data_IF_727662477119
#
_entry.id   IF_727662477119
#
_cell.length_a   1.000
_cell.length_b   1.000
_cell.length_c   1.000
_cell.angle_alpha   90.00
_cell.angle_beta   90.00
_cell.angle_gamma   90.00
#
_symmetry.space_group_name_H-M   'P 1'
#
loop_
_entity.id
_entity.type
_entity.pdbx_description
1 polymer ?
#
# COMPACT_ATOMS: atom_id res chain seq x y z
N UNK A 1 7.70 -68.01 -4.89
CA UNK A 1 8.73 -66.83 -4.88
C UNK A 1 7.64 -65.84 -5.39
N UNK A 2 6.88 -65.92 -6.23
CA UNK A 2 5.66 -64.91 -6.65
C UNK A 2 4.65 -64.46 -5.41
N UNK A 3 4.05 -65.70 -4.96
CA UNK A 3 2.88 -65.53 -3.72
C UNK A 3 3.64 -64.90 -2.34
N UNK A 4 4.65 -64.77 -2.42
CA UNK A 4 5.13 -64.11 -0.74
C UNK A 4 5.55 -62.36 -1.17
N UNK A 5 6.09 -62.19 -2.56
CA UNK A 5 5.94 -60.71 -3.05
C UNK A 5 4.51 -60.10 -3.12
N UNK A 6 3.44 -60.76 -3.78
CA UNK A 6 2.12 -60.31 -3.68
C UNK A 6 1.72 -60.01 -2.29
N UNK A 7 1.35 -60.86 -1.14
CA UNK A 7 1.76 -60.66 0.27
C UNK A 7 2.43 -59.28 0.61
N UNK A 8 3.54 -59.69 0.43
CA UNK A 8 4.20 -58.18 1.23
C UNK A 8 4.00 -56.79 0.59
N UNK A 9 3.17 -56.60 -0.52
CA UNK A 9 2.76 -55.45 -1.54
C UNK A 9 1.40 -55.24 -0.91
N UNK A 10 0.74 -56.19 -0.48
CA UNK A 10 -0.45 -56.42 0.22
C UNK A 10 -0.85 -55.56 1.70
N UNK A 11 0.39 -56.47 2.27
CA UNK A 11 0.54 -55.55 3.88
C UNK A 11 1.06 -54.10 3.69
N UNK A 12 1.86 -53.40 3.05
CA UNK A 12 2.49 -52.35 2.72
C UNK A 12 1.45 -51.16 1.54
N UNK A 13 0.71 -51.88 1.26
CA UNK A 13 -0.82 -50.63 0.82
C UNK A 13 -1.70 -50.75 2.35
N UNK A 14 -1.97 -51.77 3.02
CA UNK A 14 -2.80 -52.02 4.21
C UNK A 14 -1.81 -50.61 5.34
N UNK A 15 -0.60 -50.60 5.56
CA UNK A 15 0.14 -49.68 5.97
C UNK A 15 0.02 -48.38 5.32
N UNK A 16 -0.04 -47.92 4.48
CA UNK A 16 -0.22 -46.89 3.87
C UNK A 16 -2.02 -46.23 4.06
N UNK A 17 -2.44 -47.32 3.57
CA UNK A 17 -4.10 -46.90 4.15
C UNK A 17 -4.50 -46.68 5.53
N UNK A 18 -3.72 -47.07 6.76
CA UNK A 18 -3.92 -47.02 7.80
C UNK A 18 -3.06 -45.40 8.39
N UNK A 19 -1.84 -45.54 7.81
CA UNK A 19 -1.57 -44.08 8.17
C UNK A 19 -2.60 -43.03 7.30
N UNK A 20 -3.40 -43.26 5.90
CA UNK A 20 -3.80 -42.01 5.28
C UNK A 20 -5.19 -41.96 6.28
N UNK A 21 -5.83 -43.02 7.00
CA UNK A 21 -7.03 -42.82 7.82
C UNK A 21 -6.60 -42.39 9.44
N UNK A 22 -5.40 -42.39 9.76
CA UNK A 22 -5.02 -41.78 11.22
C UNK A 22 -5.33 -40.36 10.89
N UNK A 23 -4.59 -40.01 9.83
CA UNK A 23 -4.77 -38.37 9.15
C UNK A 23 -5.95 -38.03 8.85
N UNK A 24 -7.16 -38.69 8.35
CA UNK A 24 -8.04 -38.29 7.77
C UNK A 24 -9.52 -39.33 8.62
N UNK A 25 -9.43 -38.62 10.12
CA UNK A 25 -10.24 -39.66 10.76
C UNK A 25 -12.29 -39.66 10.43
N UNK A 26 -12.25 -38.90 9.65
CA UNK A 26 -13.63 -38.35 9.01
C UNK A 26 -13.98 -39.31 7.92
N UNK A 27 -12.94 -40.20 7.93
CA UNK A 27 -13.09 -40.86 6.68
C UNK A 27 -13.41 -42.50 6.91
N UNK A 28 -14.32 -43.26 6.48
CA UNK A 28 -14.78 -44.54 6.59
C UNK A 28 -15.12 -45.27 5.65
N UNK A 29 -13.37 -45.72 5.43
CA UNK A 29 -12.96 -46.36 4.51
C UNK A 29 -11.98 -47.64 5.07
N UNK A 30 -11.87 -48.73 4.13
CA UNK A 30 -11.70 -49.88 4.60
C UNK A 30 -10.28 -50.38 4.92
N UNK A 31 -9.08 -50.56 5.23
CA UNK A 31 -7.45 -50.18 4.99
C UNK A 31 -7.44 -51.89 4.29
N UNK A 32 -7.94 -52.62 4.73
CA UNK A 32 -7.84 -54.04 4.25
C UNK A 32 -9.04 -54.56 3.12
N UNK A 33 -9.37 -53.44 2.73
CA UNK A 33 -10.49 -53.90 1.46
C UNK A 33 -9.50 -54.04 0.27
N UNK A 34 -10.25 -55.52 -0.90
CA UNK A 34 -9.22 -56.07 -1.61
C UNK A 34 -9.32 -55.18 -2.66
N UNK A 35 -10.41 -54.46 -3.07
CA UNK A 35 -10.57 -53.18 -4.39
C UNK A 35 -9.66 -52.02 -3.71
N UNK A 36 -10.05 -50.88 -4.38
CA UNK A 36 -9.31 -49.47 -4.38
C UNK A 36 -10.69 -48.34 -4.29
N UNK A 37 -11.47 -48.93 -4.79
CA UNK A 37 -12.81 -48.05 -5.10
C UNK A 37 -13.01 -47.13 -4.09
N UNK A 38 -13.08 -47.03 -2.78
CA UNK A 38 -13.33 -45.96 -1.86
C UNK A 38 -12.66 -44.84 -2.30
N UNK A 39 -10.95 -45.37 -2.31
CA UNK A 39 -10.17 -44.36 -2.45
C UNK A 39 -10.30 -43.95 -4.49
N UNK A 40 -10.37 -44.65 -5.12
CA UNK A 40 -10.42 -44.44 -6.95
C UNK A 40 -11.57 -43.14 -6.62
N UNK A 41 -12.82 -43.67 -6.16
CA UNK A 41 -13.80 -42.57 -5.88
C UNK A 41 -13.62 -41.11 -5.63
N UNK A 42 -13.16 -41.32 -4.47
CA UNK A 42 -12.35 -39.94 -3.73
C UNK A 42 -11.28 -39.24 -4.63
N UNK A 43 -10.65 -39.89 -5.31
CA UNK A 43 -9.77 -39.63 -6.00
C UNK A 43 -10.27 -38.45 -6.96
N UNK A 44 -11.23 -39.25 -7.51
CA UNK A 44 -12.01 -38.50 -8.73
C UNK A 44 -12.82 -37.89 -8.37
N UNK A 45 -13.59 -37.40 -7.49
CA UNK A 45 -14.21 -36.27 -6.86
C UNK A 45 -12.94 -34.66 -6.58
N UNK A 46 -12.42 -35.34 -5.70
CA UNK A 46 -11.47 -34.43 -5.75
C UNK A 46 -10.93 -33.94 -6.67
N UNK A 47 -10.62 -34.57 -7.64
CA UNK A 47 -9.69 -34.13 -9.15
C UNK A 47 -10.69 -33.32 -10.17
N UNK A 48 -11.70 -33.79 -9.90
CA UNK A 48 -12.77 -33.49 -11.14
C UNK A 48 -13.88 -32.12 -11.02
N UNK A 49 -14.02 -32.17 -9.51
CA UNK A 49 -15.36 -31.06 -8.84
C UNK A 49 -14.84 -30.29 -7.46
N UNK A 50 -14.38 -30.70 -6.99
CA UNK A 50 -13.46 -30.23 -5.65
C UNK A 50 -12.42 -29.16 -5.75
N UNK A 51 -11.45 -29.61 -6.49
CA UNK A 51 -9.99 -29.00 -6.52
C UNK A 51 -10.57 -28.23 -7.38
N UNK A 52 -11.07 -27.70 -8.19
CA UNK A 52 -11.20 -27.09 -9.69
C UNK A 52 -12.15 -25.57 -8.29
N UNK A 53 -12.82 -26.19 -7.71
CA UNK A 53 -13.69 -25.46 -6.75
C UNK A 53 -13.03 -24.21 -5.95
N UNK A 54 -12.29 -24.95 -5.16
CA UNK A 54 -11.11 -24.57 -4.25
C UNK A 54 -10.25 -24.05 -5.09
N UNK A 55 -9.98 -23.87 -6.11
CA UNK A 55 -8.93 -23.04 -6.65
C UNK A 55 -9.48 -21.87 -7.38
N UNK A 56 -10.66 -21.89 -8.05
CA UNK A 56 -11.56 -21.03 -8.07
C UNK A 56 -11.99 -19.87 -7.10
N UNK A 57 -12.41 -20.26 -5.72
CA UNK A 57 -12.33 -19.66 -4.37
C UNK A 57 -11.61 -19.18 -4.19
N UNK A 58 -10.41 -19.65 -3.99
CA UNK A 58 -9.05 -19.09 -3.66
C UNK A 58 -8.94 -18.21 -4.68
N UNK A 59 -8.90 -18.56 -5.87
CA UNK A 59 -8.24 -17.14 -6.34
C UNK A 59 -8.92 -16.05 -6.66
N UNK A 60 -11.02 -16.01 -6.44
CA UNK A 60 -11.63 -15.16 -5.91
C UNK A 60 -11.15 -14.30 -4.75
N UNK A 61 -10.94 -15.06 -4.03
CA UNK A 61 -10.54 -14.23 -2.40
C UNK A 61 -9.33 -13.85 -2.51
N UNK A 62 -7.71 -14.17 -3.33
CA UNK A 62 -6.95 -13.79 -3.30
C UNK A 62 -7.37 -12.32 -4.42
N UNK A 63 -8.23 -12.12 -5.14
CA UNK A 63 -8.77 -10.88 -6.01
C UNK A 63 -9.17 -10.11 -5.36
N UNK A 64 -9.86 -10.23 -4.12
CA UNK A 64 -10.40 -9.67 -3.55
C UNK A 64 -9.84 -9.13 -2.58
N UNK A 65 -8.75 -9.80 -2.21
CA UNK A 65 -7.99 -9.20 -0.93
C UNK A 65 -7.17 -7.90 -1.83
N UNK A 66 -6.64 -8.41 -3.12
CA UNK A 66 -5.48 -7.12 -4.14
C UNK A 66 -6.60 -6.05 -3.70
N UNK A 67 -7.80 -6.17 -4.25
CA UNK A 67 -8.59 -5.11 -4.54
C UNK A 67 -9.06 -4.74 -3.08
N UNK A 68 -9.23 -5.00 -2.14
CA UNK A 68 -9.54 -4.23 -0.95
C UNK A 68 -8.38 -3.34 -0.35
N UNK A 69 -6.81 -4.11 -0.45
CA UNK A 69 -5.56 -3.61 -0.26
C UNK A 69 -5.80 -2.41 -1.26
N UNK A 70 -6.05 -2.35 -2.45
CA UNK A 70 -5.51 -1.19 -3.75
C UNK A 70 -6.21 0.23 -2.89
N UNK A 71 -7.80 -0.11 -2.38
CA UNK A 71 -8.62 0.82 -2.01
C UNK A 71 -8.22 1.07 -0.67
N UNK A 72 -7.75 0.65 0.20
CA UNK A 72 -7.32 0.60 1.69
C UNK A 72 -6.04 1.58 1.30
N UNK A 73 -5.08 1.24 0.44
CA UNK A 73 -3.62 1.71 0.50
C UNK A 73 -4.24 3.15 -0.33
N UNK A 74 -4.81 3.02 -1.35
CA UNK A 74 -4.80 4.82 -1.67
C UNK A 74 -5.52 5.86 -0.86
N UNK A 75 -6.65 5.25 -0.32
CA UNK A 75 -7.40 6.47 1.08
C UNK A 75 -6.49 6.45 2.06
N UNK A 76 -5.67 5.59 2.47
CA UNK A 76 -4.45 6.06 3.26
C UNK A 76 -3.56 7.22 3.18
N UNK A 77 -3.03 6.55 1.88
CA UNK A 77 -1.97 7.95 1.24
C UNK A 77 -2.97 9.24 0.96
N UNK A 78 -4.16 9.26 0.35
CA UNK A 78 -4.62 10.50 0.12
C UNK A 78 -4.76 11.23 1.18
N UNK A 79 -5.63 10.25 2.50
CA UNK A 79 -5.77 11.01 3.43
C UNK A 79 -4.24 11.59 4.53
N UNK A 80 -2.73 10.90 4.19
CA UNK A 80 -2.07 11.15 4.43
C UNK A 80 -1.46 12.84 3.66
N UNK A 81 -1.81 12.59 2.84
CA UNK A 81 -1.29 14.01 1.99
C UNK A 81 -1.98 14.84 2.15
N UNK A 82 -3.42 14.67 2.21
CA UNK A 82 -4.54 15.97 2.70
C UNK A 82 -4.30 16.68 4.16
N UNK A 83 -3.65 15.74 4.97
CA UNK A 83 -3.78 16.14 6.64
C UNK A 83 -2.08 16.96 6.43
N UNK A 84 -1.21 16.53 5.66
CA UNK A 84 0.28 17.40 5.38
C UNK A 84 -0.03 18.77 4.90
N UNK A 85 -1.13 19.00 3.73
CA UNK A 85 -1.37 20.55 3.43
C UNK A 85 -2.36 21.31 4.50
N UNK A 86 -2.89 20.42 5.37
CA UNK A 86 -3.67 21.01 6.54
C UNK A 86 -2.58 21.65 7.29
N UNK A 87 -1.63 20.47 7.57
CA UNK A 87 -0.68 20.77 8.74
C UNK A 87 0.30 22.17 8.03
N UNK A 88 0.62 22.21 7.14
CA UNK A 88 1.13 23.02 6.23
C UNK A 88 0.61 24.75 6.08
N UNK A 89 -0.51 24.26 6.09
CA UNK A 89 -1.63 25.91 6.84
C UNK A 89 -1.67 26.34 7.98
N UNK A 90 -1.64 25.06 8.70
CA UNK A 90 -1.60 25.79 9.98
C UNK A 90 0.25 26.42 10.37
N UNK A 91 0.84 25.55 9.88
CA UNK A 91 2.05 26.24 10.56
C UNK A 91 2.35 27.62 9.31
N UNK A 92 1.67 27.48 8.36
CA UNK A 92 2.37 28.74 7.75
C UNK A 92 1.25 30.31 8.28
N UNK A 93 -0.10 29.98 8.96
CA UNK A 93 -0.53 30.68 9.47
C UNK A 93 0.08 31.18 11.26
N UNK A 94 0.41 29.79 11.87
CA UNK A 94 1.74 30.81 12.86
C UNK A 94 2.65 31.18 12.52
N UNK A 95 3.66 30.94 11.53
CA UNK A 95 4.50 31.96 11.05
C UNK A 95 4.40 33.25 10.29
N UNK A 96 3.31 33.36 9.59
CA UNK A 96 2.74 34.60 9.24
C UNK A 96 2.58 35.53 10.90
N UNK A 97 2.44 35.29 11.63
CA UNK A 97 1.88 36.25 12.89
C UNK A 97 3.87 36.76 13.74
N UNK A 98 4.81 36.02 13.26
CA UNK A 98 6.10 36.42 13.60
C UNK A 98 6.79 37.44 12.67
N UNK A 99 7.75 38.36 12.90
CA UNK A 99 8.46 39.48 12.49
C UNK A 99 10.00 38.84 12.13
N UNK A 100 9.96 38.66 11.29
CA UNK A 100 11.76 38.26 10.86
C UNK A 100 12.06 39.44 10.13
N UNK A 101 11.62 40.85 10.49
CA UNK A 101 12.14 42.09 9.71
C UNK A 101 11.15 42.05 8.41
N UNK A 102 12.20 42.26 7.14
CA UNK A 102 11.35 42.74 5.90
C UNK A 102 11.46 41.44 5.17
N UNK A 103 11.73 40.15 5.64
CA UNK A 103 11.44 39.40 5.32
C UNK A 103 10.37 38.34 5.50
N UNK A 104 9.46 37.83 4.73
CA UNK A 104 8.61 36.70 5.16
C UNK A 104 8.71 34.91 4.69
N UNK A 105 8.21 34.01 5.40
CA UNK A 105 8.42 33.05 5.39
C UNK A 105 7.17 32.42 4.86
N UNK A 106 7.42 31.10 4.06
CA UNK A 106 6.27 29.88 3.90
C UNK A 106 6.23 28.67 3.43
N UNK A 107 5.84 27.72 4.37
CA UNK A 107 6.02 26.22 3.93
C UNK A 107 5.52 26.48 2.62
N UNK A 108 6.18 25.10 1.45
CA UNK A 108 5.48 24.84 0.47
C UNK A 108 5.62 23.30 0.46
N UNK A 109 4.35 23.09 0.16
CA UNK A 109 4.24 21.53 -0.14
C UNK A 109 3.62 21.42 -2.30
N UNK A 110 4.53 20.59 -2.84
CA UNK A 110 4.31 20.42 -4.15
C UNK A 110 4.14 18.82 -4.13
N UNK A 111 3.19 18.80 -5.57
CA UNK A 111 3.91 17.47 -6.20
C UNK A 111 5.46 17.05 -6.29
N UNK A 112 6.09 16.09 -6.37
CA UNK A 112 7.08 15.85 -5.80
C UNK A 112 7.34 15.62 -8.08
N UNK A 113 8.19 15.70 -8.38
CA UNK A 113 8.66 16.27 -9.88
C UNK A 113 9.85 15.10 -10.25
N UNK A 114 10.35 14.49 -9.31
CA UNK A 114 10.32 13.43 -9.75
C UNK A 114 9.82 12.41 -10.29
N UNK A 115 10.65 10.97 -10.51
CA UNK A 115 10.16 9.75 -11.23
C UNK A 115 8.82 8.61 -10.23
N UNK A 116 9.09 9.49 -8.94
CA UNK A 116 7.86 9.01 -8.06
C UNK A 116 6.49 9.82 -7.82
N UNK A 117 6.89 10.68 -8.24
CA UNK A 117 5.61 11.84 -8.48
C UNK A 117 4.51 11.24 -9.23
N UNK A 118 4.93 10.40 -10.51
CA UNK A 118 4.03 10.09 -11.19
C UNK A 118 2.89 9.22 -10.50
N UNK A 119 2.49 9.09 -9.66
CA UNK A 119 1.84 7.95 -8.80
C UNK A 119 0.67 9.21 -7.96
N UNK A 120 1.00 10.71 -7.87
CA UNK A 120 0.44 11.20 -7.10
C UNK A 120 -0.97 11.95 -7.63
N UNK A 121 -1.27 12.03 -8.75
CA UNK A 121 -2.66 12.01 -9.39
C UNK A 121 -3.44 11.04 -9.36
N UNK A 122 -2.99 9.67 -8.95
CA UNK A 122 -4.10 8.20 -8.99
C UNK A 122 -4.21 8.58 -7.61
N UNK A 123 -3.49 9.59 -6.07
CA UNK A 123 -3.84 9.51 -5.03
C UNK A 123 -5.10 11.22 -4.45
N UNK A 124 -4.79 11.53 -5.68
CA UNK A 124 -5.31 13.27 -5.15
C UNK A 124 -6.96 13.19 -6.86
N UNK A 125 -6.78 12.26 -7.23
CA UNK A 125 -8.00 12.53 -7.85
C UNK A 125 -9.03 12.32 -7.72
N UNK A 126 -10.20 13.33 -8.08
CA UNK A 126 -11.43 14.20 -7.73
C UNK A 126 -12.42 13.12 -8.13
N UNK A 127 -12.40 11.65 -8.01
CA UNK A 127 -13.07 11.04 -8.57
C UNK A 127 -13.24 10.33 -7.24
N UNK A 128 -11.99 10.07 -6.63
CA UNK A 128 -12.02 9.62 -5.29
C UNK A 128 -12.56 10.69 -4.08
N UNK A 129 -13.16 11.69 -4.45
CA UNK A 129 -14.11 12.33 -3.49
C UNK A 129 -15.76 11.78 -3.43
N UNK A 130 -15.90 11.18 -2.63
CA UNK A 130 -17.44 10.64 -2.61
C UNK A 130 -18.18 11.91 -1.92
N UNK A 131 -19.03 12.57 -2.23
CA UNK A 131 -20.00 13.19 -1.44
C UNK A 131 -21.12 12.52 -0.97
N UNK A 132 -20.96 12.65 0.46
CA UNK A 132 -22.27 12.34 1.39
C UNK A 132 -23.57 12.60 0.71
N UNK A 133 -23.50 13.25 0.57
CA UNK A 133 -24.92 13.56 0.11
C UNK A 133 -25.89 12.48 -0.95
N UNK A 134 -24.79 11.71 -1.91
CA UNK A 134 -25.02 10.53 -2.93
C UNK A 134 -25.35 9.33 -2.23
N UNK A 135 -24.71 9.03 -0.47
CA UNK A 135 -24.78 7.99 -0.35
C UNK A 135 -26.65 6.90 0.17
N UNK A 136 -27.60 7.79 -0.52
CA UNK A 136 -28.69 7.17 -0.57
C UNK A 136 -29.45 6.52 -1.71
N UNK A 137 -28.35 6.19 -2.50
CA UNK A 137 -28.40 5.15 -3.21
C UNK A 137 -27.36 4.05 -3.18
N UNK A 138 -27.85 2.78 -3.03
CA UNK A 138 -27.31 1.48 -2.54
C UNK A 138 -25.95 1.19 -2.54
N UNK A 139 -25.43 1.48 -1.17
CA UNK A 139 -23.30 1.62 -0.81
C UNK A 139 -22.59 1.02 -2.22
N UNK A 140 -23.26 -0.21 -2.56
CA UNK A 140 -22.62 -1.24 -3.56
C UNK A 140 -22.22 -0.39 -5.16
N UNK A 141 -23.52 -0.17 -5.37
CA UNK A 141 -23.61 0.41 -6.83
C UNK A 141 -22.26 1.53 -7.22
N UNK A 142 -22.31 2.71 -6.30
CA UNK A 142 -21.61 3.53 -6.23
C UNK A 142 -19.99 3.43 -6.39
N UNK A 143 -19.80 2.91 -5.03
CA UNK A 143 -18.99 2.55 -4.60
C UNK A 143 -17.66 1.64 -6.20
N UNK A 144 -18.53 0.29 -6.46
CA UNK A 144 -17.61 0.21 -8.07
C UNK A 144 -18.25 1.13 -8.88
N UNK A 145 -19.05 2.17 -8.88
CA UNK A 145 -18.96 3.22 -10.46
C UNK A 145 -17.81 4.19 -10.10
N UNK A 146 -17.49 4.16 -8.97
CA UNK A 146 -16.09 5.39 -8.80
C UNK A 146 -14.93 4.86 -8.77
N UNK A 147 -14.45 3.30 -8.26
CA UNK A 147 -13.81 2.56 -8.42
C UNK A 147 -13.40 1.58 -9.93
N UNK A 148 -14.17 1.99 -10.82
CA UNK A 148 -14.58 1.15 -12.25
C UNK A 148 -13.83 2.63 -12.87
N UNK A 149 -14.15 3.47 -12.59
CA UNK A 149 -12.99 4.91 -13.06
C UNK A 149 -12.08 5.21 -12.89
N UNK A 150 -11.88 5.18 -11.64
CA UNK A 150 -10.06 5.32 -11.29
C UNK A 150 -9.73 4.15 -11.19
N UNK A 151 -10.02 3.03 -11.84
CA UNK A 151 -8.77 1.74 -11.99
C UNK A 151 -9.18 1.65 -13.52
N UNK A 152 -9.63 2.32 -14.43
CA UNK A 152 -9.94 2.61 -16.08
C UNK A 152 -8.44 3.95 -16.36
N UNK A 153 -8.45 4.39 -15.44
CA UNK A 153 -7.55 5.80 -15.05
C UNK A 153 -5.99 5.49 -14.70
N UNK A 154 -5.92 5.15 -13.48
CA UNK A 154 -5.02 4.67 -12.74
C UNK A 154 -4.37 3.19 -12.77
N UNK A 155 -5.17 2.05 -13.29
CA UNK A 155 -5.33 0.33 -12.69
C UNK A 155 -3.84 0.16 -13.21
N UNK A 156 -3.04 0.62 -14.69
CA UNK A 156 -1.66 0.54 -14.88
C UNK A 156 -0.56 0.50 -13.84
N UNK A 157 -1.18 2.11 -13.24
CA UNK A 157 0.08 2.91 -12.60
C UNK A 157 -0.17 2.30 -11.06
N UNK A 158 -1.15 1.72 -10.44
CA UNK A 158 -1.62 0.98 -9.68
C UNK A 158 -0.58 -0.39 -9.79
N UNK A 159 -1.22 -1.09 -10.46
CA UNK A 159 -0.63 -2.68 -10.47
C UNK A 159 0.94 -2.32 -10.75
N UNK A 160 1.15 -1.28 -11.65
CA UNK A 160 3.00 -1.31 -11.22
C UNK A 160 3.41 -1.27 -9.90
N UNK A 161 3.08 -0.09 -8.88
CA UNK A 161 2.78 -0.05 -7.26
C UNK A 161 2.31 -1.28 -6.65
N UNK A 162 1.72 -2.31 -6.88
CA UNK A 162 1.39 -3.74 -6.52
C UNK A 162 2.93 -4.36 -6.72
N UNK A 163 3.25 -4.22 -7.63
CA UNK A 163 4.08 -5.36 -8.11
C UNK A 163 5.70 -4.66 -7.11
N UNK A 164 5.74 -4.28 -7.05
CA UNK A 164 6.78 -3.54 -6.45
C UNK A 164 6.55 -4.02 -4.41
N UNK A 165 5.40 -4.35 -4.17
CA UNK A 165 5.12 -4.50 -2.91
C UNK A 165 5.33 -6.29 -2.52
N UNK A 166 5.19 -6.92 -4.01
CA UNK A 166 5.06 -8.59 -4.03
C UNK A 166 6.59 -9.03 -4.44
N UNK A 167 7.39 -9.43 -3.48
CA UNK A 167 8.14 -10.23 -3.73
C UNK A 167 8.41 -11.68 -4.87
N UNK A 168 9.31 -11.34 -5.70
CA UNK A 168 9.20 -12.34 -6.94
C UNK A 168 8.96 -14.23 -5.79
N UNK A 169 8.29 -14.63 -6.85
CA UNK A 169 8.64 -16.38 -5.97
C UNK A 169 10.02 -16.64 -6.50
N UNK A 170 10.33 -17.54 -4.89
CA UNK A 170 11.56 -17.24 -4.39
C UNK A 170 12.44 -16.56 -4.36
N UNK A 171 12.31 -15.47 -4.02
CA UNK A 171 13.52 -14.49 -3.82
C UNK A 171 14.61 -14.84 -2.92
N UNK A 172 15.42 -14.18 -2.85
CA UNK A 172 16.63 -14.41 -1.78
C UNK A 172 16.53 -13.72 -0.71
N UNK A 173 17.30 -13.64 0.37
CA UNK A 173 17.35 -12.91 1.57
C UNK A 173 17.06 -11.28 1.10
N UNK A 174 18.06 -10.84 0.17
CA UNK A 174 18.70 -9.50 -0.47
C UNK A 174 17.22 -8.93 -1.08
N UNK A 175 16.33 -9.73 -1.94
CA UNK A 175 15.56 -9.10 -2.71
C UNK A 175 14.46 -9.04 -1.86
N UNK A 176 14.20 -9.50 -0.54
CA UNK A 176 13.27 -9.67 0.22
C UNK A 176 13.53 -8.12 1.24
N UNK A 177 14.80 -8.24 1.39
CA UNK A 177 15.61 -7.14 1.83
C UNK A 177 14.86 -5.42 0.96
N UNK A 178 15.05 -6.20 -0.17
CA UNK A 178 15.04 -4.91 -0.96
C UNK A 178 13.59 -4.50 -1.58
N UNK A 179 12.71 -5.59 -1.66
CA UNK A 179 11.15 -5.22 -1.89
C UNK A 179 10.21 -4.79 -0.49
N UNK A 180 11.23 -5.24 0.43
CA UNK A 180 10.63 -4.33 2.22
C UNK A 180 10.92 -3.15 2.68
N UNK A 181 12.45 -2.61 1.43
CA UNK A 181 12.94 -1.39 2.02
C UNK A 181 11.53 -0.42 0.32
N UNK A 182 11.31 -0.80 -0.79
CA UNK A 182 10.53 -0.12 -1.28
C UNK A 182 9.08 0.03 -0.99
N UNK A 183 8.42 -1.33 -0.41
CA UNK A 183 7.63 -1.03 0.25
C UNK A 183 7.14 0.20 1.43
N UNK A 184 8.01 0.11 2.45
CA UNK A 184 8.21 1.01 3.39
C UNK A 184 8.30 2.51 2.83
N UNK A 185 9.10 3.10 1.37
CA UNK A 185 9.51 4.11 0.48
C UNK A 185 7.96 4.47 0.06
N UNK A 186 7.42 3.59 -0.40
CA UNK A 186 5.93 3.95 -1.23
C UNK A 186 5.14 3.80 -0.45
N UNK A 187 4.85 3.82 0.92
CA UNK A 187 3.88 3.48 2.01
C UNK A 187 3.74 5.09 2.94
N UNK A 188 5.05 5.47 2.53
CA UNK A 188 5.06 6.54 2.88
C UNK A 188 4.73 8.06 2.05
N UNK A 189 3.42 8.83 2.23
CA UNK A 189 3.28 9.94 1.51
C UNK A 189 3.89 10.53 1.06
N UNK A 190 5.06 11.33 2.03
CA UNK A 190 6.32 12.24 1.03
C UNK A 190 6.86 11.48 0.42
N UNK A 191 7.40 10.21 -0.08
CA UNK A 191 7.74 9.86 -1.32
C UNK A 191 7.30 10.77 -2.87
N UNK A 192 6.03 10.84 -2.49
CA UNK A 192 4.40 11.84 -3.56
C UNK A 192 5.08 13.17 -3.83
N UNK A 193 5.47 13.66 -2.39
CA UNK A 193 5.40 15.27 -2.45
C UNK A 193 6.85 15.65 -1.95
N UNK A 194 7.28 17.67 -2.47
CA UNK A 194 8.03 17.82 -2.33
C UNK A 194 7.99 19.11 -1.21
N UNK A 195 8.50 18.99 -0.52
CA UNK A 195 8.92 20.19 0.56
C UNK A 195 9.78 20.91 0.67
N UNK A 196 9.06 22.57 0.84
CA UNK A 196 10.31 23.89 0.65
C UNK A 196 9.67 24.35 1.64
N UNK A 197 10.86 25.53 2.12
CA UNK A 197 10.15 26.88 2.53
C UNK A 197 10.66 28.22 1.42
N UNK A 198 9.68 29.01 1.36
CA UNK A 198 10.03 30.28 0.67
C UNK A 198 10.33 31.32 1.39
N UNK A 199 11.01 31.71 1.17
CA UNK A 199 11.15 33.59 1.62
C UNK A 199 10.60 34.24 0.39
N UNK A 200 9.64 35.25 1.14
CA UNK A 200 9.43 36.30 0.44
C UNK A 200 9.91 37.41 0.73
N UNK A 201 10.27 38.23 0.06
CA UNK A 201 11.03 39.63 -0.17
C UNK A 201 10.29 40.61 -0.89
N UNK A 202 9.48 41.75 0.23
CA UNK A 202 8.96 42.86 0.14
C UNK A 202 9.88 43.35 -0.59
N UNK A 203 9.60 43.51 -1.82
CA UNK A 203 10.21 44.94 -2.91
C UNK A 203 9.07 45.24 -3.68
N UNK A 204 9.63 46.05 -4.68
CA UNK A 204 8.98 46.58 -6.10
C UNK A 204 8.38 45.36 -6.47
N UNK A 205 9.00 44.04 -6.80
CA UNK A 205 8.48 43.08 -7.49
C UNK A 205 8.61 42.13 -6.17
N UNK A 206 7.81 41.22 -5.63
CA UNK A 206 7.59 39.81 -4.80
C UNK A 206 8.36 38.85 -5.83
N UNK A 207 9.81 38.92 -4.93
CA UNK A 207 10.68 37.53 -5.30
C UNK A 207 10.41 36.64 -4.23
N UNK A 208 10.21 35.30 -4.91
CA UNK A 208 10.11 34.08 -3.89
C UNK A 208 11.31 33.43 -4.37
N UNK A 209 12.12 33.25 -3.24
CA UNK A 209 13.54 32.21 -2.94
C UNK A 209 13.12 31.26 -2.31
N UNK A 210 13.48 29.66 -3.58
CA UNK A 210 13.03 28.75 -2.59
C UNK A 210 14.18 27.98 -1.63
N UNK A 211 14.34 27.39 -0.23
CA UNK A 211 15.04 27.38 0.88
C UNK A 211 16.62 26.75 0.20
N UNK A 212 16.70 25.71 -1.40
CA UNK A 212 17.67 25.17 -1.37
C UNK A 212 18.44 25.84 -2.26
N UNK A 213 17.61 27.03 -3.02
CA UNK A 213 18.63 28.22 -3.58
C UNK A 213 19.54 29.44 -2.26
N UNK A 214 18.16 29.26 -1.36
CA UNK A 214 19.07 30.34 -0.43
C UNK A 214 20.17 30.34 0.28
N UNK A 215 20.54 28.71 1.00
CA UNK A 215 21.40 28.26 1.66
C UNK A 215 22.93 27.97 0.50
N UNK A 216 22.17 27.96 -1.29
CA UNK A 216 23.65 28.31 -1.33
C UNK A 216 24.30 30.07 -2.04
N UNK A 217 22.96 30.74 -1.82
CA UNK A 217 23.77 32.33 -1.91
C UNK A 217 23.81 32.92 -1.00
N UNK A 218 23.23 32.56 0.31
CA UNK A 218 23.90 33.41 1.50
C UNK A 218 24.92 32.74 2.17
N UNK A 219 26.02 33.56 2.03
CA UNK A 219 27.12 33.16 3.22
C UNK A 219 26.63 34.24 4.49
N UNK A 220 27.62 33.14 5.73
CA UNK A 220 27.32 33.65 6.83
C UNK A 220 25.24 33.16 7.89
N UNK A 221 25.44 34.37 8.84
CA UNK A 221 24.39 34.06 9.59
C UNK A 221 22.50 34.29 8.95
N UNK A 222 22.97 34.84 7.90
CA UNK A 222 21.67 34.86 6.95
C UNK A 222 20.94 33.94 6.69
N UNK A 223 21.89 32.96 6.04
CA UNK A 223 21.57 31.15 5.44
C UNK A 223 20.83 30.24 6.56
N UNK A 224 21.02 31.20 7.75
CA UNK A 224 20.33 30.56 9.31
C UNK A 224 18.94 30.68 9.40
N UNK A 225 18.59 31.61 9.00
CA UNK A 225 17.32 32.51 9.11
C UNK A 225 15.86 31.52 9.10
N UNK A 226 16.05 30.57 7.44
CA UNK A 226 15.17 29.64 7.32
C UNK A 226 14.73 28.22 8.72
N UNK A 227 16.02 27.99 9.11
CA UNK A 227 16.25 26.49 10.01
C UNK A 227 16.07 26.78 11.20
N UNK A 228 15.56 28.33 11.38
CA UNK A 228 15.38 29.06 13.31
C UNK A 228 13.92 29.45 13.04
N UNK A 229 13.44 29.72 11.33
CA UNK A 229 11.97 30.24 11.61
C UNK A 229 11.01 28.61 11.56
N UNK A 230 11.81 27.46 10.83
CA UNK A 230 11.32 25.82 10.83
C UNK A 230 10.95 25.40 12.34
N UNK A 231 12.55 25.75 13.26
CA UNK A 231 12.40 25.41 14.23
C UNK A 231 11.38 25.80 15.18
N UNK A 232 11.20 27.23 15.41
CA UNK A 232 10.29 27.91 16.07
C UNK A 232 9.05 27.35 15.46
N UNK A 233 8.86 27.16 14.51
CA UNK A 233 7.20 26.56 13.98
C UNK A 233 7.15 25.38 14.34
N UNK A 234 7.87 24.58 14.32
CA UNK A 234 7.92 22.99 15.23
C UNK A 234 7.73 22.93 16.53
N UNK A 235 8.44 23.69 17.18
CA UNK A 235 8.46 24.33 18.85
C UNK A 235 7.04 24.56 19.17
N UNK A 236 6.68 25.49 18.43
CA UNK A 236 4.62 26.51 18.44
C UNK A 236 3.87 24.95 18.02
N UNK A 237 3.87 24.50 17.31
CA UNK A 237 2.99 23.37 16.83
C UNK A 237 2.86 21.87 18.34
N UNK A 238 4.31 21.57 18.60
CA UNK A 238 4.21 20.72 19.39
C UNK A 238 3.91 21.25 20.84
N UNK A 239 4.52 22.36 21.52
CA UNK A 239 3.92 22.91 22.77
C UNK A 239 2.31 23.58 22.40
N UNK A 240 1.44 23.54 21.35
CA UNK A 240 0.44 23.94 20.97
C UNK A 240 0.34 25.57 21.66
N UNK A 241 1.28 26.57 21.03
CA UNK A 241 1.50 27.57 21.50
C UNK A 241 1.03 28.33 20.04
N UNK A 242 -0.13 29.35 20.61
CA UNK A 242 -0.63 30.41 19.57
C UNK A 242 0.28 31.44 19.63
N UNK A 243 1.20 31.50 18.44
CA UNK A 243 2.31 32.88 18.41
C UNK A 243 0.93 34.07 17.99
#
# INVERSE_FOLDING_TARGET
>A
QVSGQCDVQKNKLVDVRMNYLQNHPKRDFSASAENNDDYDSLLSELSCNELEEYQKKAAEQAKAAVEHFKEDFVYKIRSAIKEAYVRRDELNRMISGLDFGKDKYQFKITRNTGADGKYYPMFMDDSLNIDPSVLNTTMDDQMNLFSMEHENKYGELMNELIEIFIPPEGATGEELENAKRDMQKYSDYRTYLSFDMEQIVDGDEKLTIGLSKMIKKNSGGEGQNPLYVALLASFAQAYGIHL
#
